data_IF_111254735973
#
_entry.id   IF_111254735973
#
_cell.length_a   1.000
_cell.length_b   1.000
_cell.length_c   1.000
_cell.angle_alpha   90.00
_cell.angle_beta   90.00
_cell.angle_gamma   90.00
#
_symmetry.space_group_name_H-M   'P 1'
#
loop_
_entity.id
_entity.type
_entity.pdbx_description
1 polymer ?
#
# COMPACT_ATOMS: atom_id res chain seq x y z
N UNK A 1 20.11 -9.19 -0.03
CA UNK A 1 19.59 -9.55 1.70
C UNK A 1 18.20 -8.86 1.24
N UNK A 2 17.16 -9.61 1.63
CA UNK A 2 15.91 -9.74 1.24
C UNK A 2 15.13 -9.47 2.70
N UNK A 3 15.04 -7.96 3.20
CA UNK A 3 14.54 -7.56 5.10
C UNK A 3 12.93 -7.71 4.23
N UNK A 4 12.57 -8.65 4.49
CA UNK A 4 10.92 -8.81 4.98
C UNK A 4 10.76 -8.21 6.51
N UNK A 5 10.59 -6.91 6.31
CA UNK A 5 10.04 -5.70 7.34
C UNK A 5 8.19 -5.83 7.95
N UNK A 6 8.08 -6.11 8.74
CA UNK A 6 7.05 -6.19 9.62
C UNK A 6 6.81 -4.20 9.63
N UNK A 7 6.39 -3.48 8.87
CA UNK A 7 5.67 -2.09 8.95
C UNK A 7 4.82 -1.91 9.99
N UNK A 8 5.13 -1.50 11.10
CA UNK A 8 4.03 -1.04 11.55
C UNK A 8 3.34 0.10 11.51
N UNK A 9 2.70 0.25 10.64
CA UNK A 9 1.20 1.50 10.14
C UNK A 9 0.50 0.41 8.95
N UNK A 10 -0.24 -0.41 8.92
CA UNK A 10 -1.13 -0.86 7.99
C UNK A 10 -1.98 0.29 8.43
N UNK A 11 -2.52 1.23 8.00
CA UNK A 11 -4.06 1.91 7.41
C UNK A 11 -4.95 1.16 6.41
N UNK A 12 -5.84 0.62 7.27
CA UNK A 12 -7.44 0.64 6.13
C UNK A 12 -7.65 1.97 6.33
N UNK A 13 -7.57 2.32 5.08
CA UNK A 13 -8.10 3.89 5.13
C UNK A 13 -9.53 4.27 4.23
N UNK A 14 -9.97 2.78 3.79
CA UNK A 14 -11.51 3.07 3.09
C UNK A 14 -11.45 3.97 1.98
N UNK A 15 -10.54 4.33 1.19
CA UNK A 15 -10.58 5.34 0.56
C UNK A 15 -9.57 5.85 -0.10
N UNK A 16 -9.08 6.24 -1.20
CA UNK A 16 -8.11 6.44 -2.26
C UNK A 16 -7.31 7.50 -1.46
N UNK A 17 -5.92 7.62 -2.03
CA UNK A 17 -4.89 8.94 -1.11
C UNK A 17 -5.39 10.11 -1.75
N UNK A 18 -6.26 10.37 -3.24
CA UNK A 18 -6.62 11.53 -3.64
C UNK A 18 -8.07 12.11 -2.89
N UNK A 19 -8.41 10.88 -2.39
CA UNK A 19 -9.81 11.33 -1.19
C UNK A 19 -9.33 12.57 -0.23
N UNK A 20 -10.17 13.53 -0.34
CA UNK A 20 -10.26 14.85 0.39
C UNK A 20 -9.95 14.64 2.13
N UNK A 21 -10.80 13.65 2.08
CA UNK A 21 -10.50 13.13 3.67
C UNK A 21 -9.66 12.76 4.32
N UNK A 22 -8.06 12.53 3.33
CA UNK A 22 -6.89 12.00 3.65
C UNK A 22 -5.45 12.43 3.39
N UNK A 23 -5.83 13.69 2.60
CA UNK A 23 -4.82 15.00 1.98
C UNK A 23 -4.42 15.68 2.98
N UNK A 24 -4.81 15.91 4.19
CA UNK A 24 -4.37 16.40 5.56
C UNK A 24 -3.10 15.97 6.23
N UNK A 25 -3.56 14.37 7.08
CA UNK A 25 -3.09 13.71 7.79
C UNK A 25 -1.28 13.27 6.40
N UNK A 26 -1.94 12.94 5.36
CA UNK A 26 -0.78 12.17 4.67
C UNK A 26 -0.23 13.09 3.82
N UNK A 27 -0.46 14.31 3.86
CA UNK A 27 0.03 15.32 3.37
C UNK A 27 1.67 15.73 3.23
N UNK A 28 2.70 14.97 4.31
CA UNK A 28 3.98 14.34 4.24
C UNK A 28 4.30 13.45 4.29
N UNK A 29 3.52 12.52 3.75
CA UNK A 29 3.87 10.71 3.50
C UNK A 29 3.99 10.55 2.00
N UNK A 30 4.68 9.29 1.75
CA UNK A 30 4.84 8.99 0.71
C UNK A 30 3.99 7.61 0.12
N UNK A 31 3.21 7.80 -0.47
CA UNK A 31 2.59 6.26 -1.40
C UNK A 31 3.54 5.37 -1.68
N UNK A 32 3.44 4.27 -1.65
CA UNK A 32 4.09 3.64 -1.92
C UNK A 32 4.35 2.83 -3.15
N UNK A 33 3.10 2.68 -2.97
CA UNK A 33 2.26 2.23 -4.40
C UNK A 33 2.83 3.54 -6.01
N UNK A 34 2.57 4.19 -5.08
CA UNK A 34 2.60 5.33 -6.64
C UNK A 34 3.98 5.96 -6.54
N UNK A 35 5.37 6.31 -6.06
CA UNK A 35 5.96 6.21 -5.81
C UNK A 35 7.13 5.01 -6.63
N UNK A 36 6.91 3.40 -6.19
CA UNK A 36 7.49 2.29 -6.52
C UNK A 36 6.62 1.23 -6.78
N UNK A 37 5.46 0.84 -6.85
CA UNK A 37 4.30 0.10 -7.15
C UNK A 37 5.00 -0.79 -8.63
N UNK A 38 3.98 -2.29 -8.40
CA UNK A 38 4.56 -2.78 -9.79
C UNK A 38 3.03 -2.93 -9.83
N UNK A 39 2.36 -2.61 -11.06
CA UNK A 39 1.31 -2.88 -11.69
C UNK A 39 0.09 -1.94 -11.01
N UNK A 40 -1.42 -2.50 -11.24
CA UNK A 40 -2.49 -1.39 -10.59
C UNK A 40 -2.44 -1.30 -8.95
N UNK A 41 -1.92 -2.43 -8.49
CA UNK A 41 -1.99 -2.15 -6.91
C UNK A 41 -3.51 -2.75 -6.50
N UNK A 42 -4.30 -2.93 -6.98
CA UNK A 42 -5.79 -3.73 -6.97
C UNK A 42 -5.64 -4.60 -5.76
N UNK A 43 -6.00 -4.65 -4.61
CA UNK A 43 -6.21 -5.70 -3.48
C UNK A 43 -7.88 -5.92 -3.40
N UNK A 44 -8.76 -5.06 -3.96
CA UNK A 44 -9.87 -5.45 -4.05
C UNK A 44 -10.79 -5.79 -4.92
N UNK A 45 -11.96 -6.45 -4.87
CA UNK A 45 -12.09 -7.94 -4.45
C UNK A 45 -11.26 -9.20 -4.60
N UNK A 46 -10.48 -9.23 -3.54
CA UNK A 46 -9.53 -10.62 -3.55
C UNK A 46 -9.97 -11.67 -4.72
N UNK A 47 -11.52 -12.10 -5.07
CA UNK A 47 -11.58 -12.95 -6.12
C UNK A 47 -11.37 -12.49 -7.30
N UNK A 48 -11.55 -11.09 -7.36
CA UNK A 48 -11.44 -10.27 -8.92
C UNK A 48 -10.87 -9.04 -8.70
N UNK A 49 -9.65 -8.69 -8.45
CA UNK A 49 -9.26 -7.21 -7.85
C UNK A 49 -9.84 -6.15 -9.40
N UNK A 50 -9.92 -5.44 -8.51
CA UNK A 50 -10.69 -4.21 -9.34
C UNK A 50 -10.06 -2.83 -8.78
N UNK A 51 -10.41 -2.70 -7.62
CA UNK A 51 -10.33 -1.13 -7.40
C UNK A 51 -8.54 -1.44 -6.28
N UNK A 52 -8.25 -0.43 -5.57
CA UNK A 52 -6.69 -0.12 -4.89
C UNK A 52 -7.69 0.77 -3.88
N UNK A 53 -7.57 -0.03 -2.36
CA UNK A 53 -8.33 0.93 -1.51
C UNK A 53 -7.66 0.05 -0.50
N UNK A 54 -6.52 -0.10 -0.15
CA UNK A 54 -5.45 -0.33 0.73
C UNK A 54 -3.99 -0.28 0.36
N UNK A 55 -3.34 0.82 1.35
CA UNK A 55 -2.59 2.01 1.10
C UNK A 55 -1.24 1.63 2.29
N UNK A 56 -0.23 1.71 1.46
CA UNK A 56 1.30 1.80 2.24
C UNK A 56 1.95 3.08 2.17
N UNK A 57 1.66 3.69 3.24
CA UNK A 57 2.20 5.48 3.20
C UNK A 57 3.21 5.21 3.98
N UNK A 58 4.49 6.13 3.69
CA UNK A 58 5.97 5.98 4.07
C UNK A 58 6.25 7.91 4.47
N UNK A 59 7.07 8.06 5.56
CA UNK A 59 8.14 8.80 5.64
C UNK A 59 9.56 8.66 6.11
N UNK A 60 10.53 9.35 6.11
CA UNK A 60 12.09 9.04 6.12
C UNK A 60 12.69 7.93 5.88
N UNK A 61 11.90 6.97 4.58
CA UNK A 61 12.25 6.05 4.27
C UNK A 61 11.87 6.26 2.57
N UNK A 62 13.34 5.21 2.09
CA UNK A 62 12.96 5.95 0.14
C UNK A 62 12.12 4.70 -0.05
N UNK A 63 10.76 4.35 -0.62
CA UNK A 63 10.34 3.34 -1.04
C UNK A 63 11.04 2.90 -2.64
N UNK A 64 10.81 1.34 -2.17
CA UNK A 64 11.83 0.59 -3.26
C UNK A 64 10.86 0.15 -4.37
N UNK A 65 9.89 -0.79 -3.30
CA UNK A 65 8.79 -1.76 -4.30
C UNK A 65 7.67 -2.05 -3.53
N UNK A 66 6.66 -2.08 -4.73
CA UNK A 66 5.50 -2.01 -3.50
C UNK A 66 4.41 -3.18 -4.78
N UNK A 67 3.67 -4.36 -4.19
CA UNK A 67 3.17 -5.53 -4.74
C UNK A 67 2.14 -5.99 -4.35
N UNK A 68 1.35 -6.65 -4.51
CA UNK A 68 0.09 -7.69 -4.29
C UNK A 68 0.09 -8.94 -3.78
N UNK A 69 0.20 -9.53 -2.93
CA UNK A 69 0.41 -11.04 -2.37
C UNK A 69 -1.13 -11.86 -2.54
N UNK A 70 -0.64 -13.32 -2.54
CA UNK A 70 -1.58 -14.19 -2.91
C UNK A 70 -3.07 -13.93 -1.72
N UNK A 71 -4.01 -14.37 -2.13
CA UNK A 71 -5.27 -14.05 -1.12
C UNK A 71 -4.59 -15.38 0.11
N UNK A 72 -5.10 -14.72 1.60
CA UNK A 72 -5.13 -15.28 2.94
C UNK A 72 -6.47 -16.26 3.41
N UNK A 73 -7.47 -15.88 2.40
CA UNK A 73 -8.87 -15.68 2.89
C UNK A 73 -9.99 -14.55 3.32
N UNK A 74 -9.26 -13.26 3.49
CA UNK A 74 -9.54 -12.33 3.10
C UNK A 74 -10.48 -11.94 2.21
N UNK A 75 -11.04 -11.07 2.18
CA UNK A 75 -11.89 -10.11 0.92
C UNK A 75 -10.99 -9.19 0.23
N UNK A 76 -9.87 -9.28 0.84
CA UNK A 76 -8.97 -8.39 0.61
C UNK A 76 -7.47 -9.16 0.04
N UNK A 77 -6.95 -8.63 -0.80
CA UNK A 77 -5.23 -9.29 -1.25
C UNK A 77 -4.60 -8.10 -0.43
N UNK A 78 -3.42 -9.26 0.38
CA UNK A 78 -2.63 -8.00 1.17
C UNK A 78 -1.92 -7.43 0.37
N UNK A 79 -0.93 -6.29 0.78
CA UNK A 79 0.01 -5.57 0.05
C UNK A 79 1.10 -5.19 0.74
N UNK A 80 2.21 -5.16 0.01
CA UNK A 80 3.63 -5.55 0.70
C UNK A 80 4.38 -3.97 -0.26
N UNK A 81 5.07 -4.24 1.30
CA UNK A 81 5.93 -2.84 0.15
C UNK A 81 7.44 -2.98 0.51
N UNK A 82 8.80 -2.96 -0.49
CA UNK A 82 10.25 -2.89 0.23
C UNK A 82 10.64 -1.49 0.29
N UNK A 83 11.31 -1.10 1.81
CA UNK A 83 12.09 0.12 1.80
C UNK A 83 13.64 -0.10 2.23
N UNK A 84 13.98 1.30 1.56
CA UNK A 84 15.60 1.35 1.68
C UNK A 84 15.85 2.61 2.62
N UNK A 85 16.68 2.92 3.04
CA UNK A 85 17.21 4.43 3.80
C UNK A 85 18.47 5.05 2.84
#
# INVERSE_FOLDING_TARGET
MTQVGTAETGQDLNGATDDRALADPTSRLVSVQDAAGDGFGFSWPAAFPLVRIDHILVRGVRPVKSWVLPATGSDHLPVAAGIGW
#
